data_IF_054465681933
#
_entry.id   IF_054465681933
#
_cell.length_a   1.000
_cell.length_b   1.000
_cell.length_c   1.000
_cell.angle_alpha   90.00
_cell.angle_beta   90.00
_cell.angle_gamma   90.00
#
_symmetry.space_group_name_H-M   'P 1'
#
loop_
_entity.id
_entity.type
_entity.pdbx_description
1 polymer ?
#
# COMPACT_ATOMS: atom_id res chain seq x y z
N UNK A 1 37.58 27.67 9.10
CA UNK A 1 36.48 26.96 8.12
C UNK A 1 35.04 26.69 8.68
N UNK A 2 34.05 27.39 8.67
CA UNK A 2 32.98 27.24 9.83
C UNK A 2 32.06 26.55 8.44
N UNK A 3 31.59 25.71 8.36
CA UNK A 3 31.04 24.78 7.52
C UNK A 3 29.05 25.18 7.41
N UNK A 4 28.67 25.36 6.12
CA UNK A 4 27.27 25.85 6.26
C UNK A 4 26.28 25.02 7.64
N UNK A 5 26.04 25.25 8.68
CA UNK A 5 24.88 25.39 9.52
C UNK A 5 23.74 24.87 8.54
N UNK A 6 23.40 23.35 8.13
CA UNK A 6 22.06 22.63 7.30
C UNK A 6 21.25 23.50 8.67
N UNK A 7 20.18 23.77 8.18
CA UNK A 7 18.86 24.23 8.77
C UNK A 7 18.11 22.88 9.44
N UNK A 8 17.43 22.88 9.85
CA UNK A 8 17.01 21.62 10.30
C UNK A 8 15.59 21.51 9.84
N UNK A 9 15.73 21.08 8.82
CA UNK A 9 14.15 20.54 7.51
C UNK A 9 13.10 20.53 8.80
N UNK A 10 11.64 20.85 8.43
CA UNK A 10 10.97 20.83 9.15
C UNK A 10 10.35 19.61 9.27
N UNK A 11 9.18 18.93 10.04
CA UNK A 11 8.38 17.50 9.91
C UNK A 11 7.60 17.62 8.30
N UNK A 12 7.24 19.06 8.45
CA UNK A 12 6.50 19.41 6.57
C UNK A 12 7.57 19.29 5.52
N UNK A 13 8.66 19.64 5.64
CA UNK A 13 9.44 19.70 4.28
C UNK A 13 10.13 18.10 4.53
N UNK A 14 10.62 17.39 5.51
CA UNK A 14 10.80 15.78 5.38
C UNK A 14 9.51 14.98 4.83
N UNK A 15 8.29 15.23 5.15
CA UNK A 15 7.08 14.54 4.59
C UNK A 15 7.00 14.74 3.03
N UNK A 16 7.31 15.95 2.75
CA UNK A 16 7.26 16.37 0.96
C UNK A 16 8.37 16.20 -0.03
N UNK A 17 9.21 15.96 1.08
CA UNK A 17 10.88 15.85 0.34
C UNK A 17 10.50 14.06 0.02
N UNK A 18 10.21 13.07 0.50
CA UNK A 18 10.31 11.74 0.98
C UNK A 18 8.78 11.51 0.15
N UNK A 19 7.61 12.48 -0.25
CA UNK A 19 7.13 12.30 -0.98
C UNK A 19 7.13 12.36 -2.51
N UNK A 20 7.86 13.65 -2.82
CA UNK A 20 8.27 14.22 -3.91
C UNK A 20 9.31 12.77 -4.80
N UNK A 21 10.11 12.54 -3.93
CA UNK A 21 11.77 11.25 -4.09
C UNK A 21 10.49 10.05 -4.68
N UNK A 22 9.50 9.43 -4.28
CA UNK A 22 8.55 8.50 -4.21
C UNK A 22 8.22 9.15 -5.73
N UNK A 23 7.30 9.76 -6.01
CA UNK A 23 6.50 10.26 -7.33
C UNK A 23 7.74 10.34 -8.39
N UNK A 24 8.66 11.04 -8.41
CA UNK A 24 9.63 10.82 -9.26
C UNK A 24 10.36 9.13 -9.81
N UNK A 25 10.20 8.57 -8.99
CA UNK A 25 10.57 7.44 -8.95
C UNK A 25 9.24 6.58 -10.12
N UNK A 26 8.12 6.62 -8.97
CA UNK A 26 6.64 6.36 -10.06
C UNK A 26 7.03 6.90 -11.22
N UNK A 27 7.55 8.14 -11.62
CA UNK A 27 7.39 8.48 -13.30
C UNK A 27 8.02 8.61 -14.17
N UNK A 28 8.98 7.38 -13.45
CA UNK A 28 10.54 7.00 -14.31
C UNK A 28 10.42 5.54 -15.08
N UNK A 29 8.80 5.18 -14.45
CA UNK A 29 8.40 3.92 -14.78
C UNK A 29 8.25 3.52 -16.36
N UNK A 30 9.16 3.15 -17.14
CA UNK A 30 8.53 2.62 -18.73
C UNK A 30 7.09 2.19 -18.10
N UNK A 31 5.52 2.33 -18.43
CA UNK A 31 4.48 1.37 -19.16
C UNK A 31 3.86 1.89 -19.96
N UNK A 32 3.84 0.53 -21.11
CA UNK A 32 2.94 1.13 -22.27
C UNK A 32 1.37 1.68 -21.68
N UNK A 33 0.86 0.94 -20.72
CA UNK A 33 -0.64 1.49 -20.31
C UNK A 33 -0.61 1.83 -18.83
N UNK A 34 -1.14 2.33 -18.48
CA UNK A 34 -2.23 2.60 -17.30
C UNK A 34 -3.38 1.91 -17.01
N UNK A 35 -3.33 1.05 -15.97
CA UNK A 35 -4.06 0.23 -15.54
C UNK A 35 -4.69 0.46 -13.58
N UNK A 36 -5.82 0.50 -13.59
CA UNK A 36 -6.58 0.00 -12.38
C UNK A 36 -6.92 -1.33 -11.43
N UNK A 37 -7.06 -1.28 -10.38
CA UNK A 37 -7.48 -2.03 -10.16
C UNK A 37 -8.97 -1.85 -9.48
N UNK A 38 -9.83 -3.19 -9.11
CA UNK A 38 -10.73 -3.11 -7.77
C UNK A 38 -10.45 -3.88 -6.81
N UNK A 39 -11.35 -4.22 -5.46
CA UNK A 39 -10.84 -4.82 -4.69
C UNK A 39 -12.58 -4.97 -4.17
N UNK A 40 -13.27 -5.97 -4.47
CA UNK A 40 -14.29 -6.70 -3.91
C UNK A 40 -14.40 -7.18 -2.19
N UNK A 41 -14.83 -6.27 -1.70
CA UNK A 41 -14.84 -6.60 -0.05
C UNK A 41 -16.05 -6.90 0.33
N UNK A 42 -16.41 -8.16 1.31
CA UNK A 42 -17.76 -8.70 2.09
C UNK A 42 -16.99 -8.40 3.60
N UNK A 43 -16.24 -8.71 3.71
CA UNK A 43 -15.37 -8.57 5.39
C UNK A 43 -14.66 -8.73 5.37
N UNK A 44 -14.10 -7.62 6.58
CA UNK A 44 -12.03 -7.41 6.67
C UNK A 44 -11.92 -7.75 7.73
N UNK A 45 -10.99 -8.82 6.95
CA UNK A 45 -9.74 -9.51 8.24
C UNK A 45 -8.88 -8.37 7.41
N UNK A 46 -8.21 -7.84 8.59
CA UNK A 46 -7.09 -7.02 8.27
C UNK A 46 -5.20 -7.92 8.25
N UNK A 47 -5.33 -8.89 8.28
CA UNK A 47 -4.20 -10.09 7.96
C UNK A 47 -4.15 -11.35 6.76
N UNK A 48 -5.86 -11.14 6.35
CA UNK A 48 -6.18 -11.55 5.41
C UNK A 48 -5.66 -10.17 3.81
N UNK A 49 -6.22 -9.65 4.04
CA UNK A 49 -6.00 -8.30 3.41
C UNK A 49 -4.79 -7.88 3.01
N UNK A 50 -3.79 -7.54 3.93
CA UNK A 50 -2.30 -7.39 3.68
C UNK A 50 -1.73 -8.57 2.93
N UNK A 51 -2.24 -9.98 2.96
CA UNK A 51 -1.46 -10.97 2.54
C UNK A 51 -2.02 -11.18 1.10
N UNK A 52 -3.38 -10.40 0.99
CA UNK A 52 -3.89 -10.72 -0.08
C UNK A 52 -3.04 -9.55 -0.94
N UNK A 53 -3.18 -8.30 -0.85
CA UNK A 53 -2.70 -7.18 -1.20
C UNK A 53 -0.93 -7.30 -2.09
N UNK A 54 -0.07 -7.98 -1.13
CA UNK A 54 1.20 -8.40 -1.59
C UNK A 54 1.28 -9.65 -2.51
N UNK A 55 0.03 -10.59 -2.48
CA UNK A 55 0.01 -11.72 -2.98
C UNK A 55 -0.25 -11.56 -4.35
N UNK A 56 -1.22 -10.56 -4.46
CA UNK A 56 -1.92 -10.18 -5.83
C UNK A 56 -0.95 -9.11 -6.40
N UNK A 57 -0.27 -8.46 -6.05
CA UNK A 57 1.24 -7.75 -6.79
C UNK A 57 2.01 -8.45 -7.30
N UNK A 58 2.38 -9.12 -6.33
CA UNK A 58 3.74 -10.82 -6.81
C UNK A 58 2.90 -11.42 -7.60
N UNK A 59 1.77 -11.48 -7.62
CA UNK A 59 1.51 -12.17 -8.51
C UNK A 59 1.32 -12.06 -10.19
N UNK A 60 1.48 -10.39 -10.04
CA UNK A 60 1.63 -9.79 -12.24
C UNK A 60 2.71 -10.09 -12.69
N UNK A 61 2.78 -9.76 -13.59
CA UNK A 61 3.79 -9.84 -14.74
C UNK A 61 4.05 -8.89 -14.30
N UNK A 62 5.72 -8.35 -15.00
CA UNK A 62 6.07 -6.83 -14.70
C UNK A 62 5.79 -5.74 -15.47
N UNK A 63 5.01 -5.93 -16.76
CA UNK A 63 4.64 -5.02 -17.56
C UNK A 63 3.38 -4.89 -17.26
N UNK A 64 2.90 -5.73 -16.60
CA UNK A 64 1.59 -5.30 -15.59
C UNK A 64 1.49 -4.36 -14.73
N UNK A 65 2.28 -5.23 -13.76
CA UNK A 65 2.49 -4.62 -12.62
C UNK A 65 3.33 -2.91 -12.79
N UNK A 66 4.02 -2.50 -13.52
CA UNK A 66 4.37 -1.26 -14.30
C UNK A 66 3.45 -0.37 -14.46
N UNK A 67 2.61 -0.89 -15.53
CA UNK A 67 1.42 -0.27 -15.67
C UNK A 67 0.54 -0.05 -14.59
N UNK A 68 0.41 -0.42 -13.66
CA UNK A 68 -0.38 -0.37 -12.21
C UNK A 68 0.40 0.65 -12.08
N UNK A 69 2.03 0.55 -11.53
CA UNK A 69 2.37 1.08 -10.29
C UNK A 69 2.71 2.84 -11.13
N UNK A 70 2.64 3.09 -11.99
CA UNK A 70 2.09 4.12 -12.77
C UNK A 70 1.19 5.04 -12.41
N UNK A 71 0.08 4.27 -12.06
CA UNK A 71 -1.09 4.99 -11.29
C UNK A 71 -0.91 5.35 -9.92
N UNK A 72 0.21 4.78 -9.13
CA UNK A 72 0.27 5.01 -7.93
C UNK A 72 -0.57 3.69 -7.37
N UNK A 73 -0.73 2.71 -8.08
CA UNK A 73 -1.36 1.29 -7.56
C UNK A 73 -2.90 2.02 -7.41
N UNK A 74 -3.08 2.66 -8.27
CA UNK A 74 -4.73 3.32 -8.09
C UNK A 74 -5.73 2.16 -7.97
N UNK A 75 -6.34 2.34 -6.35
CA UNK A 75 -7.38 0.95 -6.80
C UNK A 75 -9.28 1.42 -5.83
N UNK A 76 -9.72 0.85 -6.30
CA UNK A 76 -11.30 0.94 -5.33
C UNK A 76 -11.75 0.26 -5.37
N UNK A 77 -11.86 0.28 -3.69
CA UNK A 77 -12.55 -0.48 -2.93
C UNK A 77 -14.57 -0.49 -3.09
N UNK A 78 -14.81 -2.22 -3.29
CA UNK A 78 -16.03 -1.91 -3.59
C UNK A 78 -16.73 -3.20 -2.40
N UNK A 79 -17.71 -2.34 -1.76
CA UNK A 79 -19.04 -3.49 -0.76
C UNK A 79 -19.43 -4.40 -1.76
N UNK A 80 -19.58 -5.81 -1.56
CA UNK A 80 -19.83 -7.16 -2.05
C UNK A 80 -19.76 -7.89 -1.73
N UNK A 81 -20.26 -9.56 -2.34
CA UNK A 81 -19.72 -10.88 -2.24
C UNK A 81 -18.57 -10.97 -3.26
N UNK A 82 -17.42 -11.15 -3.36
CA UNK A 82 -16.71 -12.22 -3.99
C UNK A 82 -17.33 -13.46 -4.66
N UNK A 83 -18.09 -13.91 -4.27
CA UNK A 83 -18.39 -15.49 -4.62
C UNK A 83 -19.55 -15.26 -5.17
N UNK A 84 -20.64 -14.53 -5.26
CA UNK A 84 -21.78 -14.24 -5.76
C UNK A 84 -21.00 -13.58 -7.63
N UNK A 85 -20.10 -12.66 -7.53
CA UNK A 85 -19.85 -11.68 -8.53
C UNK A 85 -18.52 -13.05 -9.79
N UNK A 86 -18.14 -13.88 -8.97
CA UNK A 86 -16.94 -14.89 -9.87
C UNK A 86 -17.95 -15.47 -11.09
N UNK A 87 -18.95 -15.96 -10.99
CA UNK A 87 -19.81 -15.96 -12.40
C UNK A 87 -19.57 -15.34 -13.63
N UNK A 88 -19.73 -14.22 -13.25
CA UNK A 88 -20.01 -13.02 -14.40
C UNK A 88 -18.62 -12.08 -14.50
N UNK A 89 -17.89 -11.91 -13.47
CA UNK A 89 -16.73 -11.22 -13.42
C UNK A 89 -15.50 -11.69 -12.53
N UNK A 90 -14.99 -12.42 -13.71
CA UNK A 90 -13.58 -12.97 -13.13
C UNK A 90 -12.72 -12.37 -12.14
N UNK A 91 -12.56 -12.51 -11.34
CA UNK A 91 -11.24 -11.88 -10.41
C UNK A 91 -10.41 -12.78 -10.79
N UNK A 92 -8.67 -11.80 -10.43
CA UNK A 92 -7.52 -12.49 -10.85
C UNK A 92 -7.04 -12.88 -9.33
N UNK A 93 -7.40 -12.52 -8.48
CA UNK A 93 -6.86 -13.22 -7.10
C UNK A 93 -8.17 -13.01 -5.68
N UNK A 94 -8.47 -13.70 -5.39
CA UNK A 94 -9.29 -13.75 -3.74
C UNK A 94 -8.67 -14.67 -2.64
N UNK A 95 -8.73 -14.17 -1.42
CA UNK A 95 -8.89 -15.01 -0.27
C UNK A 95 -8.94 -16.32 -0.20
N UNK A 96 -8.53 -17.22 0.55
CA UNK A 96 -8.39 -18.60 0.56
C UNK A 96 -10.60 -18.32 1.34
N UNK A 97 -10.96 -17.69 2.14
CA UNK A 97 -11.97 -17.44 2.76
C UNK A 97 -13.06 -16.76 1.57
N UNK A 98 -12.69 -16.27 0.39
CA UNK A 98 -13.61 -15.30 -0.18
C UNK A 98 -14.27 -14.45 0.02
N UNK A 99 -13.94 -13.17 0.94
CA UNK A 99 -14.46 -12.34 1.52
C UNK A 99 -13.89 -10.69 0.90
N UNK A 100 -12.64 -11.31 0.07
CA UNK A 100 -11.97 -10.19 -0.39
C UNK A 100 -11.74 -10.70 -1.96
N UNK A 101 -11.71 -10.07 -3.02
CA UNK A 101 -11.24 -10.37 -4.35
C UNK A 101 -10.59 -9.33 -5.17
N UNK A 102 -9.24 -9.28 -5.69
CA UNK A 102 -9.16 -8.08 -6.85
C UNK A 102 -9.18 -8.27 -8.07
N UNK A 103 -9.67 -7.64 -9.03
CA UNK A 103 -10.19 -7.56 -10.33
C UNK A 103 -9.18 -6.66 -10.91
N UNK A 104 -8.64 -6.78 -12.64
CA UNK A 104 -7.63 -6.48 -13.09
C UNK A 104 -6.06 -6.76 -12.49
N UNK A 105 -5.30 -5.76 -12.78
CA UNK A 105 -4.84 -5.08 -13.16
C UNK A 105 -5.61 -4.61 -15.12
N UNK A 106 -6.62 -3.54 -15.11
CA UNK A 106 -7.06 -3.61 -16.06
C UNK A 106 -7.70 -2.01 -16.55
N UNK A 107 -7.00 -1.79 -17.90
CA UNK A 107 -8.03 -0.25 -17.98
C UNK A 107 -9.23 0.13 -17.69
N UNK A 108 -8.98 1.40 -16.92
CA UNK A 108 -10.39 1.68 -16.29
C UNK A 108 -11.84 1.42 -16.86
N UNK A 109 -12.02 1.25 -18.06
CA UNK A 109 -13.25 1.21 -18.66
C UNK A 109 -14.13 -0.10 -18.79
N UNK A 110 -12.67 -1.24 -18.47
CA UNK A 110 -13.32 -2.67 -17.78
C UNK A 110 -13.91 -2.70 -16.82
N UNK A 111 -13.26 -1.85 -15.96
CA UNK A 111 -13.66 -1.86 -14.46
C UNK A 111 -14.74 -1.61 -13.99
N UNK A 112 -15.14 -0.36 -15.17
CA UNK A 112 -16.91 0.23 -14.82
C UNK A 112 -17.88 0.23 -14.59
N UNK A 113 -18.00 -1.77 -15.09
CA UNK A 113 -19.20 -2.52 -15.39
C UNK A 113 -18.95 -3.21 -13.44
N UNK A 114 -18.18 -3.53 -13.02
CA UNK A 114 -18.28 -4.05 -11.59
C UNK A 114 -18.40 -2.94 -10.61
N UNK A 115 -17.57 -1.31 -10.68
CA UNK A 115 -18.18 -0.67 -10.06
C UNK A 115 -19.39 0.68 -10.11
N UNK A 116 -19.85 0.22 -11.27
CA UNK A 116 -21.32 0.73 -11.07
C UNK A 116 -22.51 -0.13 -10.72
N UNK A 117 -22.39 -1.47 -10.81
CA UNK A 117 -22.74 -3.16 -9.59
C UNK A 117 -23.19 -2.06 -8.29
N UNK A 118 -22.05 -2.28 -8.01
CA UNK A 118 -21.19 -2.19 -6.36
C UNK A 118 -21.45 -0.72 -6.09
N UNK A 119 -21.57 -0.46 -4.60
CA UNK A 119 -21.29 0.82 -4.02
C UNK A 119 -19.88 0.61 -3.24
N UNK A 120 -19.38 1.86 -3.66
CA UNK A 120 -17.93 2.21 -2.88
C UNK A 120 -18.27 1.56 -1.23
N UNK A 121 -16.89 0.88 -1.35
CA UNK A 121 -16.51 0.33 0.20
C UNK A 121 -17.07 1.45 1.44
N UNK A 122 -17.54 1.21 2.55
CA UNK A 122 -17.40 2.40 3.71
C UNK A 122 -17.42 1.32 4.98
N UNK A 123 -16.94 2.32 5.96
CA UNK A 123 -16.37 1.54 7.29
C UNK A 123 -16.50 2.38 8.34
N UNK A 124 -16.19 2.30 9.19
CA UNK A 124 -15.84 3.08 10.38
C UNK A 124 -14.83 3.46 10.83
N UNK A 125 -14.79 5.21 11.46
CA UNK A 125 -13.39 5.76 11.71
C UNK A 125 -13.28 6.16 13.05
N UNK A 126 -12.67 5.66 14.04
CA UNK A 126 -10.98 4.96 13.16
C UNK A 126 -11.49 3.50 13.13
N UNK A 127 -10.74 3.15 11.96
CA UNK A 127 -10.90 1.23 12.05
C UNK A 127 -10.52 0.56 13.27
N UNK A 128 -11.19 -0.28 13.41
CA UNK A 128 -10.56 -1.39 14.09
C UNK A 128 -9.81 -2.04 13.82
N UNK A 129 -8.13 -2.12 14.33
CA UNK A 129 -7.26 -2.72 13.95
C UNK A 129 -6.95 -3.63 15.15
N UNK A 130 -5.92 -4.87 15.24
CA UNK A 130 -5.51 -6.12 16.11
C UNK A 130 -4.57 -5.19 16.56
N UNK A 131 -4.85 -5.56 18.19
CA UNK A 131 -3.83 -4.92 19.09
C UNK A 131 -3.12 -5.83 18.93
N UNK A 132 -1.69 -5.04 19.41
CA UNK A 132 -0.41 -5.39 19.05
C UNK A 132 -0.16 -5.51 17.63
N UNK A 133 1.42 -6.59 17.77
CA UNK A 133 1.60 -6.72 16.04
C UNK A 133 1.27 -7.98 15.92
N UNK A 134 0.80 -7.48 14.78
CA UNK A 134 0.38 -8.87 13.21
C UNK A 134 1.57 -9.00 12.99
N UNK A 135 1.72 -10.36 12.71
CA UNK A 135 2.83 -10.89 11.81
C UNK A 135 2.08 -11.83 10.59
N UNK A 136 2.20 -11.38 9.31
CA UNK A 136 1.39 -11.69 8.06
C UNK A 136 2.68 -12.04 7.45
N UNK A 137 2.51 -13.73 6.71
CA UNK A 137 3.05 -14.59 5.82
C UNK A 137 2.73 -14.63 4.53
N UNK A 138 3.88 -13.68 3.60
CA UNK A 138 3.35 -13.35 2.22
C UNK A 138 3.24 -14.88 1.83
N UNK A 139 2.44 -14.71 0.45
CA UNK A 139 2.37 -16.00 -0.25
C UNK A 139 3.77 -16.73 -0.96
N UNK A 140 4.23 -17.64 -0.76
CA UNK A 140 5.49 -18.31 -0.92
C UNK A 140 6.14 -19.31 -0.34
N UNK A 141 7.41 -19.72 -0.49
CA UNK A 141 8.17 -20.47 -0.14
C UNK A 141 8.86 -19.85 0.87
N UNK A 142 8.97 -20.58 2.63
CA UNK A 142 8.99 -19.31 3.47
C UNK A 142 10.13 -18.79 4.05
N UNK A 143 10.79 -17.81 3.91
CA UNK A 143 11.72 -17.14 4.11
C UNK A 143 12.20 -17.09 5.53
N UNK A 144 13.11 -16.59 6.44
CA UNK A 144 13.47 -15.89 7.43
C UNK A 144 13.69 -14.26 7.52
N UNK A 145 13.60 -13.72 6.22
CA UNK A 145 13.38 -12.00 5.79
C UNK A 145 12.04 -11.33 6.51
N UNK A 146 12.09 -10.64 7.59
CA UNK A 146 11.66 -9.63 8.26
C UNK A 146 11.20 -8.29 7.77
N UNK A 147 10.35 -8.37 7.42
CA UNK A 147 9.54 -6.86 6.56
C UNK A 147 8.74 -5.85 8.02
N UNK A 148 9.50 -4.82 8.92
CA UNK A 148 8.79 -4.10 9.28
C UNK A 148 7.75 -3.06 8.46
N UNK A 149 6.26 -3.15 9.52
CA UNK A 149 5.76 -2.57 8.99
C UNK A 149 4.46 -1.29 9.68
N UNK A 150 4.50 -0.52 9.73
CA UNK A 150 3.87 0.78 10.65
C UNK A 150 2.82 1.05 10.16
N UNK A 151 1.36 1.60 10.17
CA UNK A 151 0.22 2.07 10.04
C UNK A 151 -0.25 2.66 11.22
N UNK A 152 -0.81 4.32 10.65
CA UNK A 152 -1.23 4.89 11.50
C UNK A 152 -2.99 4.71 10.93
N UNK A 153 -3.63 4.67 12.62
CA UNK A 153 -5.23 4.47 12.62
C UNK A 153 -6.34 5.60 13.49
N UNK A 154 -5.34 6.67 13.78
CA UNK A 154 -6.57 7.57 14.38
C UNK A 154 -6.67 8.61 13.62
N UNK A 155 -8.60 8.54 13.14
CA UNK A 155 -8.92 9.47 12.17
C UNK A 155 -8.79 8.90 11.08
N UNK A 156 -8.45 7.50 10.68
CA UNK A 156 -8.47 6.70 9.43
C UNK A 156 -9.52 5.75 9.03
N UNK A 157 -10.65 6.18 8.87
CA UNK A 157 -12.19 5.48 7.64
C UNK A 157 -11.45 4.29 7.76
N UNK A 158 -11.98 3.01 8.15
CA UNK A 158 -11.84 1.78 7.46
C UNK A 158 -11.69 2.07 5.75
N UNK A 159 -12.54 2.64 4.70
CA UNK A 159 -11.89 2.99 3.85
C UNK A 159 -10.33 3.50 3.62
N UNK A 160 -10.37 3.89 4.01
CA UNK A 160 -9.14 5.47 4.24
C UNK A 160 -7.98 4.47 4.41
N UNK A 161 -8.07 3.46 5.50
CA UNK A 161 -6.99 2.64 5.82
C UNK A 161 -7.01 1.62 4.78
N UNK A 162 -8.15 0.67 4.24
CA UNK A 162 -7.81 0.01 2.86
C UNK A 162 -6.57 0.88 1.56
N UNK A 163 -7.01 1.96 1.37
CA UNK A 163 -6.60 2.51 0.33
C UNK A 163 -5.00 2.76 0.81
N UNK A 164 -4.58 3.13 2.08
CA UNK A 164 -2.97 3.80 2.67
C UNK A 164 -2.53 2.25 2.75
N UNK A 165 -2.80 1.07 3.24
CA UNK A 165 -2.17 -0.15 3.45
C UNK A 165 -2.25 -0.67 2.44
N UNK A 166 -3.29 -0.72 1.52
CA UNK A 166 -2.75 -1.25 0.30
C UNK A 166 -2.00 -1.06 -0.96
N UNK A 167 -1.82 0.86 -1.18
CA UNK A 167 -0.70 1.23 -1.79
C UNK A 167 0.24 0.79 -0.92
N UNK A 168 0.52 0.99 0.28
CA UNK A 168 1.99 0.87 1.24
C UNK A 168 2.66 -0.86 0.65
N UNK A 169 1.32 -1.60 0.50
CA UNK A 169 1.92 -2.84 0.65
C UNK A 169 2.34 -3.53 -0.49
N UNK A 170 1.15 -2.87 -2.08
CA UNK A 170 1.55 -3.20 -3.25
C UNK A 170 2.44 -2.40 -3.84
N UNK A 171 2.97 -1.12 -3.71
CA UNK A 171 4.25 -0.49 -4.00
C UNK A 171 5.35 -0.58 -3.55
N UNK A 172 5.67 -1.49 -2.38
CA UNK A 172 6.68 -1.91 -1.74
C UNK A 172 7.08 -3.82 -2.70
N UNK A 173 5.85 -4.36 -2.62
CA UNK A 173 6.03 -5.65 -3.90
C UNK A 173 6.78 -5.78 -4.90
N UNK A 174 5.55 -4.68 -5.87
CA UNK A 174 5.92 -4.20 -6.71
C UNK A 174 7.79 -3.39 -7.14
N UNK A 175 8.16 -2.70 -5.92
CA UNK A 175 9.60 -2.59 -5.89
C UNK A 175 10.59 -4.00 -5.37
N UNK A 176 10.16 -5.04 -5.12
CA UNK A 176 10.91 -6.01 -4.58
C UNK A 176 11.31 -5.68 -3.02
N UNK A 177 10.52 -4.75 -2.18
CA UNK A 177 10.54 -4.69 -0.99
C UNK A 177 10.25 -5.59 0.14
N UNK A 178 8.94 -6.58 -0.52
CA UNK A 178 8.31 -7.88 0.21
C UNK A 178 9.10 -8.96 -1.16
N UNK A 179 9.07 -9.58 -0.57
CA UNK A 179 9.16 -11.01 -1.55
C UNK A 179 8.42 -11.87 -1.36
N UNK A 180 8.29 -13.07 -1.83
CA UNK A 180 7.66 -14.51 -1.69
C UNK A 180 8.21 -14.83 -0.63
N UNK A 181 7.16 -15.09 0.47
CA UNK A 181 7.48 -16.32 1.68
C UNK A 181 7.98 -15.46 2.44
N UNK A 182 8.34 -13.94 2.48
CA UNK A 182 8.96 -12.61 3.53
C UNK A 182 7.30 -13.41 4.62
N UNK A 183 8.12 -12.81 5.88
CA UNK A 183 7.17 -12.34 7.07
C UNK A 183 6.91 -10.64 7.48
N UNK A 184 5.75 -10.23 7.13
CA UNK A 184 5.49 -8.53 7.42
C UNK A 184 4.79 -8.74 8.81
N UNK A 185 5.65 -8.00 9.89
CA UNK A 185 5.41 -7.49 11.12
C UNK A 185 4.62 -6.07 11.00
N UNK A 186 3.35 -6.13 11.36
CA UNK A 186 2.94 -4.66 10.76
C UNK A 186 2.34 -4.03 12.33
N UNK A 187 2.66 -3.26 12.72
CA UNK A 187 2.69 -2.47 14.26
C UNK A 187 0.77 -1.61 13.48
N UNK A 188 0.08 -1.31 14.38
CA UNK A 188 -0.89 -0.23 14.10
C UNK A 188 -0.87 0.66 15.25
N UNK A 189 -0.44 1.41 15.08
CA UNK A 189 -0.25 2.80 15.93
C UNK A 189 -1.30 4.04 15.52
N UNK A 190 -1.60 4.67 16.69
CA UNK A 190 -2.65 6.16 16.65
C UNK A 190 -2.01 6.74 15.45
N UNK A 191 -1.07 7.35 15.73
CA UNK A 191 -0.08 8.27 14.72
C UNK A 191 0.97 7.77 15.20
N UNK A 192 1.60 8.22 13.79
CA UNK A 192 2.94 7.76 12.86
C UNK A 192 3.67 9.26 13.31
N UNK A 193 4.55 9.66 14.32
CA UNK A 193 5.19 10.86 14.33
C UNK A 193 6.82 10.69 13.69
N UNK A 194 6.78 11.81 12.52
CA UNK A 194 7.73 12.14 12.05
C UNK A 194 9.29 11.90 12.53
N UNK A 195 9.10 12.45 13.49
CA UNK A 195 10.63 12.61 14.23
C UNK A 195 10.98 10.63 14.54
N UNK A 196 9.92 9.99 14.94
CA UNK A 196 10.05 8.37 14.85
C UNK A 196 10.98 8.03 13.45
N UNK A 197 10.47 8.36 12.36
CA UNK A 197 10.83 7.97 11.05
C UNK A 197 11.61 8.55 10.36
N UNK A 198 12.83 9.47 10.59
CA UNK A 198 13.53 10.59 10.21
C UNK A 198 14.56 10.04 9.13
N UNK A 199 15.23 9.10 9.44
CA UNK A 199 15.85 8.48 8.59
C UNK A 199 15.26 7.49 7.85
N UNK A 200 13.95 6.81 8.16
CA UNK A 200 13.34 5.88 6.92
C UNK A 200 13.20 7.10 5.91
N UNK A 201 12.28 8.50 6.53
CA UNK A 201 12.27 9.50 5.23
C UNK A 201 12.98 9.70 4.58
N UNK A 202 14.65 9.69 4.94
CA UNK A 202 15.70 10.67 4.66
C UNK A 202 15.57 9.99 3.15
N UNK A 203 15.84 10.49 1.59
CA UNK A 203 15.79 10.74 0.79
C UNK A 203 16.67 9.26 -0.26
N UNK A 204 18.05 9.22 0.75
CA UNK A 204 18.82 8.29 0.67
C UNK A 204 18.46 6.88 1.14
N UNK A 205 17.40 6.79 2.16
CA UNK A 205 16.54 5.12 2.26
C UNK A 205 15.57 5.22 0.86
N UNK A 206 15.35 5.88 0.15
CA UNK A 206 14.50 5.66 -0.61
C UNK A 206 14.08 4.33 -1.42
N UNK A 207 15.28 3.82 -1.57
CA UNK A 207 15.47 2.48 -2.11
C UNK A 207 15.12 1.53 -1.80
N UNK A 208 15.20 1.43 -0.11
CA UNK A 208 15.03 0.38 0.60
C UNK A 208 13.57 0.78 1.97
N UNK A 209 12.71 1.79 1.68
CA UNK A 209 11.88 2.31 2.87
C UNK A 209 10.67 2.62 1.54
N UNK A 210 9.66 2.18 1.49
CA UNK A 210 8.60 2.41 1.38
C UNK A 210 7.44 2.97 2.40
N UNK A 211 7.03 4.22 1.96
CA UNK A 211 6.05 5.01 2.32
C UNK A 211 5.12 5.71 2.08
N UNK A 212 4.07 6.04 2.97
CA UNK A 212 2.49 6.20 2.54
C UNK A 212 2.42 7.34 3.32
N UNK A 213 2.95 8.55 2.35
CA UNK A 213 2.48 10.06 2.60
C UNK A 213 1.14 10.56 1.46
N UNK A 214 0.24 10.99 2.11
CA UNK A 214 -0.63 11.78 1.57
C UNK A 214 -1.27 13.00 2.57
N UNK A 215 -2.20 13.83 1.96
CA UNK A 215 -2.84 14.29 1.93
C UNK A 215 -3.88 14.41 3.68
N UNK A 216 -4.04 14.91 4.51
CA UNK A 216 -5.01 14.70 5.72
C UNK A 216 -6.43 15.33 5.19
N UNK A 217 -7.69 14.17 5.63
CA UNK A 217 -8.44 15.03 5.13
C UNK A 217 -9.23 16.03 6.12
N UNK A 218 -8.46 16.27 7.56
CA UNK A 218 -8.88 16.70 8.14
C UNK A 218 -8.42 18.62 8.54
N UNK A 219 -7.77 18.64 7.33
CA UNK A 219 -7.20 19.88 7.48
C UNK A 219 -6.56 20.32 6.11
N UNK A 220 -6.13 21.85 5.96
CA UNK A 220 -5.88 22.48 4.52
C UNK A 220 -4.78 22.00 4.28
N UNK A 221 -4.49 21.02 3.07
CA UNK A 221 -3.37 20.35 2.62
C UNK A 221 -1.96 19.92 3.38
N UNK A 222 -2.44 20.01 4.48
CA UNK A 222 -1.95 19.08 5.55
C UNK A 222 -0.83 17.74 4.82
N UNK A 223 0.54 17.68 4.52
CA UNK A 223 0.90 15.86 4.49
C UNK A 223 0.82 15.43 5.62
N UNK A 224 0.48 14.12 5.59
CA UNK A 224 0.05 12.94 6.65
C UNK A 224 1.41 11.72 6.33
N UNK A 225 1.99 11.10 7.57
CA UNK A 225 2.71 9.72 7.19
C UNK A 225 1.39 9.08 7.93
N UNK A 226 1.16 7.86 6.93
CA UNK A 226 0.16 7.08 7.02
C UNK A 226 0.40 5.91 7.32
N UNK A 227 2.04 5.57 6.88
CA UNK A 227 2.65 3.85 6.70
C UNK A 227 4.25 4.24 6.58
N UNK A 228 4.93 3.04 7.17
CA UNK A 228 6.11 3.05 6.63
C UNK A 228 6.62 1.83 6.41
N UNK A 229 6.95 1.47 5.74
CA UNK A 229 7.73 -0.05 5.62
C UNK A 229 9.09 0.37 5.26
N UNK A 230 10.11 -1.10 6.13
CA UNK A 230 10.98 -0.73 6.14
C UNK A 230 11.46 -2.41 5.86
N UNK A 231 11.99 -2.82 4.77
CA UNK A 231 12.92 -4.18 4.30
C UNK A 231 13.98 -4.41 5.27
N UNK A 232 14.83 -5.50 5.46
CA UNK A 232 16.06 -6.10 5.83
C UNK A 232 16.59 -6.05 5.09
N UNK A 233 16.14 -6.47 3.17
CA UNK A 233 16.63 -6.64 2.04
C UNK A 233 17.84 -5.85 1.40
N UNK A 234 19.07 -6.29 1.90
CA UNK A 234 20.19 -5.49 1.34
C UNK A 234 20.04 -5.04 0.15
N UNK A 235 19.94 -3.88 -0.29
CA UNK A 235 19.63 -3.27 -1.48
C UNK A 235 20.91 -3.55 -2.54
N UNK A 236 20.32 -5.16 -2.88
CA UNK A 236 21.51 -5.69 -3.83
C UNK A 236 20.58 -5.50 -5.78
N UNK A 237 21.47 -5.20 -6.05
CA UNK A 237 20.84 -4.19 -7.33
C UNK A 237 19.76 -5.83 -7.94
N UNK A 238 18.82 -4.71 -8.72
CA UNK A 238 18.43 -5.08 -10.11
C UNK A 238 19.39 -4.25 -11.29
#
# INVERSE_FOLDING_TARGET
MSGPRSVPSSEADLLAEAALVRAAAVHRLAATRELDVAVVVSDLDVGAFIRGAAGFALSLPGEVGRGWHRTFTRTVFLSGRPTALAGRHPYHRATPAGDLAWYGPAPRRELRTLSRLLRAFQGPAPIEAPTGPLAVTVPGPGTRHQVEVALATDGVSTAAYLVHAHHLIAEAALRGLVRPGDTLRVEHRGALRVADFREALAPVRASSVQTRIAHSGNGRGQLRLYGVLTSTHLAGGH
#
